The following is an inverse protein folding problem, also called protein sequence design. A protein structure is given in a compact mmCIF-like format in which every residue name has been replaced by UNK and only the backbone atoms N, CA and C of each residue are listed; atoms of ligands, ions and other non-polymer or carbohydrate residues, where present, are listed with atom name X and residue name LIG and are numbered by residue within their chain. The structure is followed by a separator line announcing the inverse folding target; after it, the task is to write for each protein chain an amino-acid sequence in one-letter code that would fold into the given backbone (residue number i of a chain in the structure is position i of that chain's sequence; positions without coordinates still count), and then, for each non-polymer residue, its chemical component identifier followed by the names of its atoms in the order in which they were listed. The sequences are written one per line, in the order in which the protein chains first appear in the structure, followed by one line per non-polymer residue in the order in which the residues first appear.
data_IF_312664412514
#
_entry.id   IF_312664412514
#
_cell.length_a   1.000
_cell.length_b   1.000
_cell.length_c   1.000
_cell.angle_alpha   90.00
_cell.angle_beta   90.00
_cell.angle_gamma   90.00
#
_symmetry.space_group_name_H-M   'P 1'
#
loop_
_entity.id
_entity.type
_entity.pdbx_description
1 polymer ?
#
# COMPACT_ATOMS: atom_id res chain seq x y z
N UNK A 1 9.41 64.75 -64.02
CA UNK A 1 8.76 63.90 -64.85
C UNK A 1 9.49 62.56 -63.78
N UNK A 2 8.39 61.69 -63.29
CA UNK A 2 9.21 60.33 -62.51
C UNK A 2 9.69 59.73 -63.92
N UNK A 3 11.13 59.06 -63.75
CA UNK A 3 11.35 58.55 -64.44
C UNK A 3 10.80 57.08 -64.38
N UNK A 4 10.07 56.43 -65.58
CA UNK A 4 8.78 55.38 -65.85
C UNK A 4 9.58 54.07 -65.34
N UNK A 5 10.33 54.15 -66.28
CA UNK A 5 11.17 52.80 -66.13
C UNK A 5 12.72 52.92 -64.91
N UNK A 6 12.81 53.69 -64.39
CA UNK A 6 13.31 52.95 -62.85
C UNK A 6 11.97 53.09 -61.72
N UNK A 7 11.13 53.23 -61.81
CA UNK A 7 9.84 53.04 -61.00
C UNK A 7 9.39 51.35 -61.12
N UNK A 8 9.52 51.20 -62.69
CA UNK A 8 8.70 49.83 -63.21
C UNK A 8 10.33 48.93 -62.56
N UNK A 9 11.36 48.95 -62.73
CA UNK A 9 12.65 48.15 -62.06
C UNK A 9 12.56 48.01 -61.03
N UNK A 10 12.37 49.04 -60.02
CA UNK A 10 12.23 49.04 -57.89
C UNK A 10 11.10 48.03 -58.20
N UNK A 11 9.82 48.21 -58.80
CA UNK A 11 8.75 47.40 -58.58
C UNK A 11 9.23 45.91 -58.86
N UNK A 12 9.92 45.42 -59.51
CA UNK A 12 10.14 44.34 -60.07
C UNK A 12 10.95 43.66 -58.92
N UNK A 13 12.44 44.43 -59.06
CA UNK A 13 12.88 44.02 -57.77
C UNK A 13 12.58 43.39 -56.44
N UNK A 14 11.34 44.43 -55.95
CA UNK A 14 10.58 44.87 -54.77
C UNK A 14 9.92 43.11 -54.58
N UNK A 15 9.79 42.54 -56.15
CA UNK A 15 8.49 41.78 -56.19
C UNK A 15 9.41 40.15 -55.67
N UNK A 16 10.63 40.07 -56.57
CA UNK A 16 11.70 39.10 -56.32
C UNK A 16 12.28 39.06 -55.26
N UNK A 17 12.36 40.39 -54.04
CA UNK A 17 12.88 40.13 -52.83
C UNK A 17 11.61 39.44 -51.96
N UNK A 18 10.48 40.02 -52.23
CA UNK A 18 9.06 39.36 -51.70
C UNK A 18 9.13 38.01 -51.70
N UNK A 19 9.39 37.63 -52.94
CA UNK A 19 9.09 36.33 -53.50
C UNK A 19 10.19 35.33 -52.69
N UNK A 20 11.64 36.01 -52.51
CA UNK A 20 12.45 35.49 -52.32
C UNK A 20 12.42 35.03 -50.78
N UNK A 21 12.03 36.27 -49.83
CA UNK A 21 11.17 36.03 -48.94
C UNK A 21 10.38 34.93 -48.33
N UNK A 22 9.66 34.72 -49.11
CA UNK A 22 7.94 34.07 -48.93
C UNK A 22 9.14 32.60 -48.96
N UNK A 23 10.01 32.11 -50.50
CA UNK A 23 10.28 30.85 -50.35
C UNK A 23 11.57 30.55 -49.17
N UNK A 24 12.11 31.85 -48.62
CA UNK A 24 12.95 31.16 -47.14
C UNK A 24 12.45 31.05 -46.19
N UNK A 25 11.28 31.86 -45.86
CA UNK A 25 10.08 31.76 -44.93
C UNK A 25 9.61 30.13 -44.70
N UNK A 26 9.00 29.88 -46.17
CA UNK A 26 8.60 28.31 -46.39
C UNK A 26 9.54 27.46 -45.90
N UNK A 27 10.49 26.97 -46.43
CA UNK A 27 12.03 26.48 -46.07
C UNK A 27 12.26 26.94 -44.53
N UNK A 28 12.36 27.76 -44.33
CA UNK A 28 12.70 27.72 -42.84
C UNK A 28 11.49 26.87 -41.82
N UNK A 29 10.20 27.28 -42.40
CA UNK A 29 9.20 26.93 -41.49
C UNK A 29 9.04 24.81 -42.08
N UNK A 30 9.40 24.43 -43.26
CA UNK A 30 9.56 23.01 -43.20
C UNK A 30 10.74 21.97 -42.69
N UNK A 31 11.64 23.13 -42.66
CA UNK A 31 13.02 22.74 -41.75
C UNK A 31 12.50 22.52 -40.65
N UNK A 32 11.59 23.59 -40.06
CA UNK A 32 11.00 22.62 -38.23
C UNK A 32 10.06 22.09 -38.71
N UNK A 33 9.37 21.90 -39.50
CA UNK A 33 8.03 21.05 -39.15
C UNK A 33 9.40 18.95 -39.80
N UNK A 34 9.98 19.22 -40.29
CA UNK A 34 11.35 18.00 -41.20
C UNK A 34 11.51 17.66 -39.06
N UNK A 35 12.00 18.65 -38.71
CA UNK A 35 12.94 18.51 -37.43
C UNK A 35 11.88 18.12 -36.41
N UNK A 36 10.62 18.31 -36.06
CA UNK A 36 9.76 17.98 -35.50
C UNK A 36 8.96 16.34 -35.47
N UNK A 37 9.11 16.30 -36.89
CA UNK A 37 8.95 15.00 -37.30
C UNK A 37 9.46 13.75 -36.76
N UNK A 38 10.71 14.51 -36.94
CA UNK A 38 12.02 13.48 -36.68
C UNK A 38 12.13 12.85 -35.10
N UNK A 39 11.93 14.53 -34.78
CA UNK A 39 11.93 14.10 -32.74
C UNK A 39 10.68 13.57 -32.55
N UNK A 40 9.15 13.23 -32.59
CA UNK A 40 7.98 12.82 -32.46
C UNK A 40 8.52 11.18 -32.97
N UNK A 41 8.72 11.21 -33.60
CA UNK A 41 9.33 9.47 -34.43
C UNK A 41 10.63 8.49 -33.06
N UNK A 42 11.65 9.51 -32.99
CA UNK A 42 12.59 8.99 -32.09
C UNK A 42 11.88 8.93 -30.62
N UNK A 43 10.96 10.03 -29.74
CA UNK A 43 10.54 9.78 -29.00
C UNK A 43 9.41 9.23 -29.00
N UNK A 44 8.76 8.96 -29.85
CA UNK A 44 7.74 7.60 -29.86
C UNK A 44 8.28 6.31 -30.05
N UNK A 45 9.33 5.77 -30.81
CA UNK A 45 10.57 4.70 -29.99
C UNK A 45 11.15 4.97 -28.92
N UNK A 46 12.10 5.43 -28.40
CA UNK A 46 12.43 5.61 -26.91
C UNK A 46 11.29 5.48 -25.89
N UNK A 47 10.40 5.62 -26.15
CA UNK A 47 8.86 5.49 -25.19
C UNK A 47 8.40 4.52 -24.97
N UNK A 48 8.56 3.78 -26.49
CA UNK A 48 7.79 2.32 -26.35
C UNK A 48 8.82 1.11 -26.23
N UNK A 49 10.03 1.34 -26.30
CA UNK A 49 11.32 0.69 -25.88
C UNK A 49 11.07 1.06 -23.95
N UNK A 50 11.17 2.13 -23.76
CA UNK A 50 10.73 1.98 -22.13
C UNK A 50 9.85 1.53 -21.63
N UNK A 51 8.76 1.37 -22.26
CA UNK A 51 7.25 0.93 -21.69
C UNK A 51 7.50 -0.40 -21.90
N UNK A 52 7.85 -1.21 -23.33
CA UNK A 52 7.71 -2.69 -23.44
C UNK A 52 9.16 -3.07 -22.10
N UNK A 53 9.91 -2.41 -21.62
CA UNK A 53 11.09 -3.00 -21.09
C UNK A 53 10.57 -2.93 -19.39
N UNK A 54 10.14 -1.94 -19.35
CA UNK A 54 9.27 -1.44 -17.72
C UNK A 54 8.11 -3.18 -17.65
N UNK A 55 7.09 -2.70 -18.34
CA UNK A 55 5.99 -3.92 -18.23
C UNK A 55 6.78 -5.49 -18.59
N UNK A 56 7.83 -6.10 -19.02
CA UNK A 56 8.49 -7.22 -19.09
C UNK A 56 9.31 -7.80 -18.20
N UNK A 57 10.22 -6.84 -17.80
CA UNK A 57 11.15 -7.28 -16.78
C UNK A 57 10.71 -6.55 -15.46
N UNK A 58 9.88 -5.58 -14.91
CA UNK A 58 8.98 -5.53 -13.70
C UNK A 58 7.68 -6.22 -13.25
N UNK A 59 6.62 -5.78 -14.60
CA UNK A 59 5.65 -6.26 -14.02
C UNK A 59 5.22 -7.23 -14.48
N UNK A 60 5.44 -7.67 -15.74
CA UNK A 60 5.57 -9.45 -16.15
C UNK A 60 5.82 -10.82 -14.91
N UNK A 61 7.02 -10.15 -14.79
CA UNK A 61 7.24 -11.33 -13.55
C UNK A 61 6.14 -11.57 -12.31
N UNK A 62 5.93 -10.26 -11.97
CA UNK A 62 5.06 -10.22 -10.45
C UNK A 62 3.75 -10.53 -10.87
N UNK A 63 3.08 -10.54 -12.02
CA UNK A 63 2.15 -11.03 -12.43
C UNK A 63 2.00 -12.76 -12.67
N UNK A 64 2.42 -13.33 -13.33
CA UNK A 64 3.43 -14.55 -13.53
C UNK A 64 3.54 -15.45 -11.89
N UNK A 65 4.44 -14.76 -10.58
CA UNK A 65 4.39 -14.92 -9.66
C UNK A 65 3.25 -15.06 -8.81
N UNK A 66 2.26 -14.28 -9.01
CA UNK A 66 1.23 -14.36 -8.12
C UNK A 66 0.03 -13.34 -9.25
N UNK A 67 -0.41 -15.27 -9.86
CA UNK A 67 -1.91 -15.25 -10.56
C UNK A 67 -2.87 -14.71 -10.02
N UNK A 68 -3.03 -14.99 -8.79
CA UNK A 68 -4.41 -15.24 -8.01
C UNK A 68 -4.70 -14.09 -7.95
N UNK A 69 -3.74 -12.91 -7.32
CA UNK A 69 -4.27 -11.61 -7.54
C UNK A 69 -5.32 -10.90 -8.41
N UNK A 70 -5.37 -11.36 -9.98
CA UNK A 70 -6.34 -11.39 -10.76
C UNK A 70 -7.01 -12.17 -10.90
N UNK A 71 -6.75 -13.45 -10.74
CA UNK A 71 -7.67 -15.10 -10.82
C UNK A 71 -8.58 -15.02 -9.30
N UNK A 72 -9.84 -14.26 -9.81
CA UNK A 72 -10.87 -14.73 -8.50
C UNK A 72 -11.37 -13.53 -7.42
N UNK A 73 -12.17 -13.85 -6.62
CA UNK A 73 -12.45 -12.88 -6.02
C UNK A 73 -12.57 -13.46 -4.41
N UNK A 74 -11.99 -12.38 -3.42
CA UNK A 74 -11.69 -12.57 -1.97
C UNK A 74 -13.19 -12.86 -1.74
N UNK A 75 -13.24 -13.46 -0.32
CA UNK A 75 -14.08 -13.98 0.33
C UNK A 75 -14.81 -12.76 1.25
N UNK A 76 -14.12 -11.94 1.48
CA UNK A 76 -14.71 -10.47 2.37
C UNK A 76 -14.77 -9.87 1.13
N UNK A 77 -14.55 -9.43 -0.28
CA UNK A 77 -15.35 -9.02 -1.27
C UNK A 77 -16.88 -9.77 -1.46
N UNK A 78 -16.43 -11.04 -1.46
CA UNK A 78 -18.02 -11.58 -2.16
C UNK A 78 -18.93 -11.21 -1.21
N UNK A 79 -18.87 -11.28 0.26
CA UNK A 79 -19.70 -10.54 1.51
C UNK A 79 -19.72 -9.18 1.83
N UNK A 80 -19.15 -8.79 0.86
CA UNK A 80 -18.78 -6.72 1.05
C UNK A 80 -18.69 -6.40 2.50
N UNK A 81 -17.24 -6.97 2.52
CA UNK A 81 -16.65 -6.62 4.28
C UNK A 81 -15.50 -6.12 4.19
N UNK A 82 -14.64 -5.90 2.87
CA UNK A 82 -13.59 -5.37 2.85
C UNK A 82 -12.95 -4.65 3.67
N UNK A 83 -13.89 -3.58 4.15
CA UNK A 83 -13.65 -2.46 4.92
C UNK A 83 -14.00 -2.33 6.23
N UNK A 84 -14.41 -3.41 6.94
CA UNK A 84 -14.88 -3.91 8.34
C UNK A 84 -13.53 -4.58 8.82
N UNK A 85 -13.14 -3.72 10.25
CA UNK A 85 -12.06 -3.95 10.49
C UNK A 85 -11.89 -5.24 11.21
N UNK A 86 -13.19 -5.81 11.88
CA UNK A 86 -13.70 -6.96 12.52
C UNK A 86 -13.27 -8.27 11.32
N UNK A 87 -13.60 -8.54 9.96
CA UNK A 87 -13.17 -9.75 9.60
C UNK A 87 -11.46 -9.57 9.33
N UNK A 88 -11.03 -8.47 9.26
CA UNK A 88 -9.37 -8.33 8.95
C UNK A 88 -8.85 -9.33 10.25
N UNK A 89 -9.17 -8.54 11.61
CA UNK A 89 -9.00 -9.68 12.54
C UNK A 89 -9.22 -10.10 12.74
N UNK A 90 -9.76 -11.10 12.76
CA UNK A 90 -10.48 -12.34 12.39
C UNK A 90 -9.14 -13.43 11.56
N UNK A 91 -9.62 -13.02 10.40
CA UNK A 91 -8.14 -13.60 9.24
C UNK A 91 -6.64 -13.66 9.97
N UNK A 92 -6.73 -12.06 10.35
CA UNK A 92 -5.20 -12.25 11.31
C UNK A 92 -4.95 -13.23 12.32
N UNK A 93 -5.92 -13.35 12.96
CA UNK A 93 -5.95 -14.22 14.28
C UNK A 93 -6.08 -15.96 13.96
N UNK A 94 -6.56 -16.11 12.64
CA UNK A 94 -6.55 -17.55 11.83
C UNK A 94 -5.15 -17.85 11.62
N UNK A 95 -4.66 -16.89 10.75
CA UNK A 95 -3.46 -16.92 10.41
C UNK A 95 -2.18 -17.23 10.91
N UNK A 96 -2.23 -16.54 12.43
CA UNK A 96 -1.17 -16.28 13.12
C UNK A 96 -1.25 -17.31 14.15
N UNK A 97 -2.49 -18.14 14.26
CA UNK A 97 -2.49 -19.51 14.82
C UNK A 97 -1.88 -20.41 14.68
N UNK A 98 -1.05 -21.01 15.38
CA UNK A 98 -0.21 -21.91 14.87
C UNK A 98 -0.84 -23.59 15.24
N UNK A 99 -1.41 -23.09 15.83
CA UNK A 99 -2.58 -24.52 15.79
C UNK A 99 -3.35 -24.41 14.77
N UNK A 100 -3.92 -23.59 13.70
CA UNK A 100 -4.73 -23.63 12.48
C UNK A 100 -4.09 -23.80 11.27
N UNK A 101 -2.71 -22.86 11.49
CA UNK A 101 -1.87 -22.47 9.98
C UNK A 101 -0.54 -22.75 10.57
N UNK A 102 -0.05 -23.61 9.80
CA UNK A 102 1.32 -24.41 9.23
C UNK A 102 2.02 -22.94 9.46
N UNK A 103 2.84 -22.62 10.08
CA UNK A 103 4.36 -21.51 10.01
C UNK A 103 3.27 -20.60 10.73
N UNK A 104 1.91 -20.68 11.32
CA UNK A 104 1.36 -19.34 11.79
C UNK A 104 2.36 -18.58 12.92
N UNK A 105 3.02 -19.06 13.38
CA UNK A 105 4.11 -18.58 14.70
C UNK A 105 5.07 -17.55 13.76
N UNK A 106 5.76 -18.33 12.74
CA UNK A 106 6.69 -17.71 11.66
C UNK A 106 6.43 -16.86 10.93
N UNK A 107 5.08 -16.40 10.54
CA UNK A 107 3.88 -15.65 9.79
C UNK A 107 3.83 -14.24 10.98
N UNK A 108 3.34 -14.52 11.70
CA UNK A 108 3.21 -13.51 13.56
C UNK A 108 4.41 -13.09 13.70
N UNK A 109 5.59 -13.81 13.77
CA UNK A 109 7.36 -13.46 13.79
C UNK A 109 7.77 -12.41 12.78
N UNK A 110 7.16 -12.51 11.66
CA UNK A 110 7.98 -11.88 10.74
C UNK A 110 7.30 -10.60 10.37
N UNK A 111 5.98 -10.79 10.70
CA UNK A 111 5.15 -9.09 10.98
C UNK A 111 5.23 -8.59 12.05
N UNK A 112 5.84 -8.98 13.09
CA UNK A 112 6.56 -8.68 14.40
C UNK A 112 7.73 -7.99 14.16
N UNK A 113 8.76 -8.80 13.21
CA UNK A 113 10.18 -8.44 12.53
C UNK A 113 10.19 -7.28 11.79
N UNK A 114 8.89 -7.04 11.52
CA UNK A 114 8.75 -6.14 10.08
C UNK A 114 8.48 -4.66 10.76
N UNK A 115 7.83 -4.34 12.05
CA UNK A 115 7.36 -2.92 12.76
C UNK A 115 8.83 -2.91 13.83
N UNK A 116 8.45 -1.65 13.94
CA UNK A 116 9.87 -1.04 15.18
C UNK A 116 8.98 -1.04 16.20
N UNK A 117 9.31 -2.28 16.71
CA UNK A 117 8.82 -2.40 18.15
C UNK A 117 9.64 -2.88 19.30
N UNK A 118 9.67 -2.20 20.31
CA UNK A 118 10.43 -2.77 22.03
C UNK A 118 10.41 -4.22 21.87
N UNK A 119 12.00 -4.53 22.15
CA UNK A 119 12.23 -5.81 22.65
C UNK A 119 11.76 -6.51 21.76
N UNK A 120 11.82 -6.69 19.93
CA UNK A 120 11.12 -7.18 19.25
C UNK A 120 12.29 -8.70 18.98
N UNK A 121 13.24 -8.92 19.45
CA UNK A 121 13.65 -10.33 18.78
C UNK A 121 13.30 -11.00 20.44
N UNK A 122 13.26 -10.76 21.56
CA UNK A 122 12.61 -11.26 22.66
C UNK A 122 11.32 -11.56 22.11
N UNK A 123 10.70 -10.73 22.04
CA UNK A 123 9.18 -11.11 21.21
C UNK A 123 8.84 -12.08 20.24
N UNK A 124 9.61 -12.15 19.10
CA UNK A 124 9.74 -13.39 17.66
C UNK A 124 10.41 -14.69 19.00
N UNK A 125 11.46 -14.21 19.62
CA UNK A 125 11.80 -15.41 20.32
C UNK A 125 10.65 -16.74 21.20
N UNK A 126 9.97 -15.79 21.41
CA UNK A 126 9.02 -16.15 22.57
C UNK A 126 7.72 -16.62 21.43
N UNK A 127 7.39 -16.05 20.30
CA UNK A 127 6.29 -16.62 19.24
C UNK A 127 6.59 -17.67 18.83
N UNK A 128 7.96 -17.52 18.48
CA UNK A 128 8.54 -19.08 17.82
C UNK A 128 8.62 -20.44 18.99
N UNK A 129 7.95 -19.72 20.44
CA UNK A 129 7.99 -21.10 21.27
C UNK A 129 6.36 -21.32 21.39
N UNK A 130 5.18 -21.40 20.27
CA UNK A 130 4.18 -21.57 20.35
C UNK A 130 3.35 -21.83 21.75
N UNK A 131 3.42 -20.76 22.67
CA UNK A 131 3.43 -20.99 23.84
C UNK A 131 1.91 -19.46 23.73
N UNK A 132 0.92 -19.46 23.16
CA UNK A 132 0.42 -18.08 22.84
C UNK A 132 -0.78 -19.14 22.65
N UNK A 133 -2.00 -18.02 23.39
CA UNK A 133 -3.46 -17.99 22.48
C UNK A 133 -3.76 -16.54 21.38
N UNK A 134 -4.55 -16.85 20.94
CA UNK A 134 -5.56 -15.62 20.31
C UNK A 134 -6.52 -15.54 20.57
N UNK A 135 -6.90 -13.89 21.05
CA UNK A 135 -8.64 -13.85 20.94
C UNK A 135 -8.85 -12.48 20.02
N UNK A 136 -9.98 -12.45 18.95
CA UNK A 136 -10.58 -11.67 18.77
C UNK A 136 -11.25 -10.85 19.58
N UNK A 137 -11.75 -9.80 19.38
CA UNK A 137 -13.06 -9.09 19.77
C UNK A 137 -12.97 -9.09 21.51
N UNK A 138 -11.27 -8.76 21.99
CA UNK A 138 -11.98 -9.31 23.44
C UNK A 138 -12.34 -7.81 24.46
N UNK A 139 -13.48 -8.70 24.73
CA UNK A 139 -14.13 -7.71 25.47
C UNK A 139 -13.99 -7.32 27.12
N UNK A 140 -13.86 -5.71 26.99
CA UNK A 140 -13.05 -5.37 28.71
C UNK A 140 -14.93 -5.47 29.85
N UNK A 141 -14.68 -6.72 30.43
CA UNK A 141 -15.76 -6.73 31.68
C UNK A 141 -14.67 -6.54 32.67
N UNK A 142 -15.67 -6.11 34.06
CA UNK A 142 -15.29 -5.95 35.07
C UNK A 142 -14.01 -5.40 35.24
N UNK A 143 -13.55 -4.30 34.65
CA UNK A 143 -13.01 -3.27 35.05
C UNK A 143 -12.62 -2.27 35.77
N UNK A 144 -12.16 -2.17 36.95
CA UNK A 144 -11.97 -1.83 38.11
C UNK A 144 -12.69 0.39 37.59
N UNK A 145 -12.25 0.66 36.77
CA UNK A 145 -13.08 1.73 36.14
C UNK A 145 -13.90 1.15 35.38
N UNK A 146 -15.42 1.75 36.06
CA UNK A 146 -16.92 1.10 34.78
C UNK A 146 -17.04 1.68 33.44
N UNK A 147 -15.87 2.92 33.11
CA UNK A 147 -15.96 3.38 31.67
C UNK A 147 -14.84 2.47 30.40
N UNK A 148 -14.56 1.52 30.94
CA UNK A 148 -13.80 0.28 30.46
C UNK A 148 -14.26 -0.88 30.31
N UNK A 149 -15.62 -0.81 30.62
CA UNK A 149 -16.21 -2.25 30.21
C UNK A 149 -17.15 -1.52 29.14
N UNK A 150 -17.84 -3.30 28.57
CA UNK A 150 -17.87 -3.11 27.25
C UNK A 150 -17.39 -2.28 26.14
N UNK A 151 -15.92 -1.90 26.10
CA UNK A 151 -15.21 -1.82 25.49
C UNK A 151 -14.31 -3.40 24.71
N UNK A 152 -13.79 -3.06 24.07
CA UNK A 152 -13.38 -4.31 23.15
C UNK A 152 -11.94 -3.91 22.39
N UNK A 153 -11.11 -4.72 22.86
CA UNK A 153 -9.83 -5.08 21.86
C UNK A 153 -9.85 -5.57 20.56
N UNK A 154 -9.31 -5.58 19.45
CA UNK A 154 -9.58 -6.03 18.44
C UNK A 154 -8.76 -7.34 17.95
N UNK A 155 -7.34 -7.41 18.61
CA UNK A 155 -7.10 -8.91 18.79
C UNK A 155 -5.92 -8.22 20.23
N UNK A 156 -5.46 -10.04 20.66
CA UNK A 156 -5.12 -9.84 21.83
C UNK A 156 -4.22 -11.13 21.79
N UNK A 157 -3.31 -11.35 21.99
CA UNK A 157 -2.32 -12.37 21.91
C UNK A 157 -1.92 -12.39 23.20
N UNK A 158 -1.68 -13.61 23.86
CA UNK A 158 -1.51 -14.02 25.13
C UNK A 158 -0.79 -15.17 25.52
N UNK A 159 0.94 -14.79 26.03
CA UNK A 159 1.24 -16.14 25.97
C UNK A 159 0.80 -17.13 27.76
N UNK A 160 0.78 -18.26 27.55
CA UNK A 160 0.13 -19.20 28.28
C UNK A 160 0.72 -18.90 29.78
N UNK A 161 1.93 -18.80 30.03
CA UNK A 161 2.59 -18.19 30.86
C UNK A 161 2.33 -17.24 31.63
N UNK A 162 1.97 -15.82 30.56
CA UNK A 162 1.04 -14.62 31.55
C UNK A 162 2.54 -13.55 31.40
N UNK A 163 3.57 -14.12 30.89
CA UNK A 163 4.96 -13.26 30.79
C UNK A 163 4.91 -12.03 29.39
N UNK A 164 4.02 -12.50 28.34
CA UNK A 164 4.29 -11.69 27.35
C UNK A 164 2.67 -11.34 27.01
N UNK A 165 2.19 -10.31 26.67
CA UNK A 165 0.82 -9.41 25.66
C UNK A 165 1.39 -9.44 24.37
N UNK A 166 0.56 -9.53 23.13
CA UNK A 166 0.86 -8.35 22.15
C UNK A 166 -0.85 -8.06 22.07
N UNK A 167 -0.82 -6.55 22.25
CA UNK A 167 -2.16 -5.55 21.97
C UNK A 167 -2.67 -5.17 20.54
N UNK A 168 -3.42 -5.65 19.79
CA UNK A 168 -3.90 -5.10 18.43
C UNK A 168 -5.06 -4.48 18.26
N UNK A 169 -4.80 -2.79 17.80
CA UNK A 169 -6.15 -1.94 17.94
C UNK A 169 -5.83 -2.19 16.16
N UNK A 170 -7.21 -2.31 15.48
CA UNK A 170 -7.62 -2.71 13.95
C UNK A 170 -7.90 -1.64 13.23
N UNK A 171 -7.37 -0.48 11.96
CA UNK A 171 -8.18 0.62 11.73
C UNK A 171 -8.29 0.47 10.39
N UNK A 172 -9.45 0.05 9.73
CA UNK A 172 -8.98 0.45 8.31
C UNK A 172 -9.68 1.87 7.12
N UNK A 173 -10.44 2.31 7.95
CA UNK A 173 -11.51 3.72 7.82
C UNK A 173 -11.28 4.36 8.63
N UNK A 174 -11.58 4.13 10.02
CA UNK A 174 -12.18 4.69 11.15
C UNK A 174 -10.73 5.36 11.89
N UNK A 175 -10.94 6.79 12.43
CA UNK A 175 -9.91 7.29 13.45
C UNK A 175 -9.99 6.81 14.93
N UNK A 176 -9.20 6.82 15.69
CA UNK A 176 -9.27 6.02 16.94
C UNK A 176 -10.42 7.26 17.91
N UNK A 177 -11.41 6.40 18.31
CA UNK A 177 -11.81 7.09 19.01
C UNK A 177 -11.51 7.90 20.32
N UNK A 178 -12.01 9.00 20.69
CA UNK A 178 -11.36 10.25 21.67
C UNK A 178 -12.55 10.51 22.30
N UNK A 179 -12.43 10.24 23.67
CA UNK A 179 -14.02 10.44 25.02
C UNK A 179 -13.49 11.48 25.43
N UNK A 180 -14.19 13.15 24.56
CA UNK A 180 -13.71 14.33 25.20
C UNK A 180 -14.35 14.57 26.78
N UNK A 181 -15.16 13.94 27.30
CA UNK A 181 -15.36 13.94 28.97
C UNK A 181 -14.43 13.60 29.51
N UNK A 182 -13.70 12.06 29.45
CA UNK A 182 -12.46 11.61 30.04
C UNK A 182 -10.99 12.50 29.40
N UNK A 183 -11.00 13.03 28.09
CA UNK A 183 -9.59 13.49 27.68
C UNK A 183 -8.80 12.08 27.67
N UNK A 184 -9.29 11.15 27.18
CA UNK A 184 -8.31 10.06 26.74
C UNK A 184 -9.18 9.21 25.66
N UNK A 185 -8.17 8.88 24.98
CA UNK A 185 -8.13 8.04 23.82
C UNK A 185 -8.37 6.93 24.19
N UNK A 186 -8.97 6.02 22.95
CA UNK A 186 -9.54 4.51 22.97
C UNK A 186 -8.03 3.43 23.60
N UNK A 187 -6.86 3.73 23.01
CA UNK A 187 -5.63 3.22 23.03
C UNK A 187 -4.82 3.56 24.29
N UNK A 188 -5.41 5.04 25.25
CA UNK A 188 -5.24 5.21 26.60
C UNK A 188 -5.80 4.41 27.33
N UNK A 189 -7.05 3.94 27.02
CA UNK A 189 -7.91 3.01 28.05
C UNK A 189 -7.41 1.32 28.00
N UNK A 190 -7.16 1.03 26.53
CA UNK A 190 -6.84 -0.49 26.23
C UNK A 190 -5.20 -0.64 27.32
N UNK A 191 -4.35 0.10 27.47
CA UNK A 191 -3.29 0.37 27.92
C UNK A 191 -3.63 0.17 29.60
N UNK A 192 -4.39 1.34 29.95
CA UNK A 192 -4.70 1.31 31.12
C UNK A 192 -5.09 -0.18 31.82
N UNK A 193 -6.13 -0.65 30.96
CA UNK A 193 -6.85 -2.44 31.68
C UNK A 193 -5.43 -3.25 31.26
N UNK A 194 -5.06 -2.98 30.40
CA UNK A 194 -3.91 -4.15 30.44
C UNK A 194 -2.93 -4.17 31.36
N UNK A 195 -2.22 -2.59 31.79
CA UNK A 195 -1.54 -2.65 33.39
C UNK A 195 -2.40 -3.34 34.57
N UNK A 196 -3.72 -3.23 34.68
CA UNK A 196 -4.30 -3.57 35.78
C UNK A 196 -4.28 -5.20 35.70
N UNK A 197 -5.10 -5.58 34.55
CA UNK A 197 -4.80 -7.06 34.18
C UNK A 197 -3.73 -7.83 34.07
N UNK A 198 -3.03 -7.60 33.32
CA UNK A 198 -1.32 -8.13 33.26
C UNK A 198 -0.22 -8.00 34.03
N UNK A 199 -0.53 -6.83 35.05
CA UNK A 199 0.78 -6.01 35.72
C UNK A 199 2.00 -5.98 34.92
N UNK A 200 3.35 -7.12 36.04
CA UNK A 200 4.58 -6.61 35.30
C UNK A 200 4.66 -7.15 33.94
N UNK A 201 3.46 -7.80 33.46
CA UNK A 201 3.95 -8.56 32.25
C UNK A 201 4.20 -7.49 31.12
N UNK A 202 5.05 -8.30 30.14
CA UNK A 202 5.94 -7.61 28.99
C UNK A 202 4.75 -7.08 28.29
N UNK A 203 3.98 -6.26 27.71
CA UNK A 203 3.15 -5.55 26.59
C UNK A 203 3.41 -5.19 25.38
N UNK A 204 3.32 -5.68 24.63
CA UNK A 204 3.24 -5.10 23.06
C UNK A 204 2.31 -3.81 22.48
N UNK A 205 2.09 -3.14 22.40
CA UNK A 205 1.07 -1.96 21.97
C UNK A 205 1.40 -2.13 19.78
N UNK A 206 0.13 -2.22 19.65
CA UNK A 206 0.47 -2.04 18.08
C UNK A 206 -0.82 -1.21 17.40
N UNK A 207 -0.63 -0.51 16.87
CA UNK A 207 -1.93 0.07 15.81
C UNK A 207 -1.72 -0.03 14.65
N UNK A 208 -2.18 -1.18 14.30
CA UNK A 208 -2.42 -1.57 12.92
C UNK A 208 -3.22 -1.01 12.15
N UNK A 209 -2.94 -0.06 10.96
CA UNK A 209 -3.83 0.94 10.33
C UNK A 209 -3.76 0.60 9.38
N UNK A 210 -4.50 0.99 8.22
CA UNK A 210 -4.77 0.99 6.60
C UNK A 210 -4.82 2.49 6.52
N UNK A 211 -5.51 3.84 7.03
CA UNK A 211 -5.20 5.25 7.34
C UNK A 211 -4.15 5.79 7.86
N UNK A 212 -3.91 6.96 8.16
CA UNK A 212 -3.06 7.40 8.71
C UNK A 212 -3.29 8.07 10.06
N UNK A 213 -3.00 6.41 11.33
CA UNK A 213 -3.47 7.34 12.40
C UNK A 213 -2.33 6.92 13.36
N UNK A 214 -1.37 7.67 12.35
CA UNK A 214 0.60 7.07 13.27
C UNK A 214 0.53 8.72 14.51
N UNK A 215 -0.44 9.64 14.53
CA UNK A 215 -0.41 10.99 15.78
C UNK A 215 -1.01 10.24 16.56
N UNK A 216 -1.50 8.98 16.32
CA UNK A 216 -2.32 9.46 18.24
C UNK A 216 -1.45 7.71 18.67
N UNK A 217 -0.14 7.53 18.16
CA UNK A 217 0.98 6.66 18.82
C UNK A 217 1.75 7.25 19.86
N UNK A 218 1.77 8.45 20.41
CA UNK A 218 2.76 9.12 21.45
C UNK A 218 3.13 8.70 22.97
N UNK A 219 1.76 8.05 22.67
CA UNK A 219 1.54 6.52 24.03
C UNK A 219 2.16 5.59 24.50
N UNK A 220 3.29 5.54 23.67
CA UNK A 220 4.19 3.82 23.62
C UNK A 220 2.94 3.12 22.88
N UNK A 221 2.30 3.04 21.61
CA UNK A 221 2.03 2.33 20.75
C UNK A 221 3.11 2.15 19.81
N UNK A 222 2.65 1.43 19.43
CA UNK A 222 4.24 1.20 17.69
C UNK A 222 3.01 0.86 16.58
N UNK A 223 3.03 2.17 15.47
CA UNK A 223 2.44 1.92 14.41
C UNK A 223 2.77 1.10 13.57
N UNK A 224 1.80 0.28 12.99
CA UNK A 224 2.40 -0.58 11.57
C UNK A 224 0.93 -0.62 10.71
N UNK A 225 1.76 -0.12 9.68
CA UNK A 225 0.80 -0.22 7.90
C UNK A 225 0.31 -1.68 7.70
N UNK A 226 -0.81 -1.59 7.26
CA UNK A 226 -1.60 -2.53 6.57
C UNK A 226 -0.33 -3.64 5.24
N UNK A 227 0.28 -2.41 4.70
CA UNK A 227 1.78 -2.90 3.96
C UNK A 227 2.28 -4.23 4.76
N UNK A 228 2.68 -3.58 5.72
CA UNK A 228 3.84 -4.59 6.11
C UNK A 228 3.08 -6.38 6.78
N UNK A 229 1.45 -5.93 6.64
CA UNK A 229 0.88 -7.70 6.66
C UNK A 229 1.03 -7.89 5.37
N UNK A 230 1.07 -7.32 4.28
CA UNK A 230 0.79 -7.73 2.88
C UNK A 230 2.40 -8.07 2.75
N UNK A 231 3.17 -7.66 2.85
CA UNK A 231 4.31 -7.89 2.59
C UNK A 231 4.42 -9.39 3.75
N UNK A 232 4.76 -9.27 5.05
CA UNK A 232 4.62 -11.10 5.47
C UNK A 232 4.09 -11.83 4.96
N UNK A 233 2.63 -11.87 4.65
CA UNK A 233 2.08 -12.84 4.31
C UNK A 233 2.54 -13.33 2.79
N UNK A 234 2.96 -12.25 2.17
CA UNK A 234 2.75 -12.73 0.79
C UNK A 234 4.15 -13.74 0.19
N UNK A 235 5.02 -14.23 1.10
CA UNK A 235 5.88 -15.04 0.52
C UNK A 235 5.62 -16.60 1.48
N UNK A 236 4.21 -16.30 1.99
CA UNK A 236 3.42 -17.72 2.62
C UNK A 236 2.39 -17.92 1.77
N UNK A 237 1.97 -16.99 0.86
CA UNK A 237 0.86 -17.82 -0.28
C UNK A 237 0.47 -18.94 -0.58
N UNK A 238 1.50 -19.46 -0.47
CA UNK A 238 1.23 -21.12 -1.06
C UNK A 238 1.12 -22.13 0.50
N UNK A 239 0.86 -21.65 1.54
CA UNK A 239 1.06 -22.07 2.57
C UNK A 239 -0.29 -22.69 3.06
N UNK A 240 -1.21 -21.77 2.71
CA UNK A 240 -2.33 -22.21 2.65
C UNK A 240 -3.69 -21.26 2.23
N UNK A 241 -4.64 -21.36 1.70
CA UNK A 241 -5.82 -20.60 1.20
C UNK A 241 -6.25 -19.93 1.31
N UNK A 242 -6.25 -20.06 2.63
CA UNK A 242 -6.69 -19.03 3.44
C UNK A 242 -6.29 -17.43 3.60
N UNK A 243 -4.36 -17.68 3.36
CA UNK A 243 -3.33 -17.05 3.26
C UNK A 243 -3.73 -16.54 1.90
N UNK A 244 -4.40 -16.87 0.77
CA UNK A 244 -4.49 -16.56 -0.51
C UNK A 244 -5.33 -15.93 -0.83
N UNK A 245 -6.45 -16.12 0.04
CA UNK A 245 -7.85 -15.37 0.05
C UNK A 245 -7.71 -13.88 0.97
N UNK A 246 -7.05 -14.15 1.72
CA UNK A 246 -6.35 -12.66 2.60
C UNK A 246 -5.93 -11.68 1.80
N UNK A 247 -4.90 -12.07 1.68
CA UNK A 247 -3.96 -11.53 0.53
C UNK A 247 -4.78 -10.88 -0.33
N UNK A 248 -5.59 -11.87 -1.29
CA UNK A 248 -6.88 -11.25 -2.50
C UNK A 248 -7.55 -9.98 -1.79
N UNK A 249 -8.03 -9.95 -0.67
CA UNK A 249 -8.56 -8.64 0.42
C UNK A 249 -7.33 -7.92 0.27
N UNK A 250 -6.30 -7.96 0.74
CA UNK A 250 -5.41 -6.74 1.27
C UNK A 250 -5.54 -6.24 0.10
N UNK A 251 -4.95 -6.87 -1.53
CA UNK A 251 -4.64 -6.26 -2.74
C UNK A 251 -6.12 -5.53 -3.20
N UNK A 252 -7.04 -5.68 -3.23
CA UNK A 252 -8.05 -4.96 -3.03
C UNK A 252 -8.23 -3.12 -2.27
N UNK A 253 -7.85 -3.77 -0.92
CA UNK A 253 -7.84 -2.80 0.00
C UNK A 253 -6.44 -1.36 -0.45
N UNK A 254 -5.21 -2.24 -0.54
CA UNK A 254 -4.01 -1.42 -0.63
C UNK A 254 -3.77 -0.68 -2.23
N UNK A 255 -4.59 -1.63 -2.73
CA UNK A 255 -4.20 -1.45 -4.76
C UNK A 255 -5.35 -1.14 -5.03
N UNK A 256 -6.49 -0.36 -4.89
CA UNK A 256 -7.91 -0.41 -5.34
C UNK A 256 -8.10 -0.19 -7.05
N UNK A 257 -7.19 0.74 -7.54
CA UNK A 257 -7.45 0.85 -8.58
C UNK A 257 -6.29 -0.03 -9.70
N UNK A 258 -5.64 -0.72 -9.29
CA UNK A 258 -4.77 -2.03 -10.07
C UNK A 258 -5.43 -3.50 -10.29
N UNK A 259 -6.60 -3.72 -10.35
CA UNK A 259 -7.62 -4.86 -10.32
C UNK A 259 -8.16 -4.98 -11.72
N UNK A 260 -7.42 -4.10 -12.94
CA UNK A 260 -7.66 -4.54 -13.89
C UNK A 260 -6.63 -5.05 -14.24
N UNK A 261 -6.60 -6.24 -15.26
CA UNK A 261 -4.97 -7.41 -15.80
C UNK A 261 -4.37 -6.04 -16.34
N UNK A 262 -2.97 -6.06 -16.72
CA UNK A 262 -2.51 -5.41 -16.88
C UNK A 262 -2.29 -5.61 -18.23
N UNK A 263 -3.14 -5.03 -19.35
CA UNK A 263 -2.91 -5.10 -21.02
C UNK A 263 -1.73 -4.72 -21.30
N UNK A 264 -1.60 -5.18 -22.72
CA UNK A 264 -0.06 -5.17 -23.44
C UNK A 264 -0.05 -3.55 -23.81
N UNK A 265 -1.69 -3.02 -23.60
CA UNK A 265 -1.36 -1.07 -24.03
C UNK A 265 -1.40 -0.14 -23.09
N UNK A 266 -0.67 -0.51 -21.62
CA UNK A 266 -0.62 -0.10 -20.48
C UNK A 266 0.37 1.24 -20.86
N UNK A 267 0.07 2.70 -20.72
CA UNK A 267 1.28 3.73 -21.03
C UNK A 267 1.97 3.42 -19.94
N UNK A 268 3.23 4.24 -20.47
CA UNK A 268 4.60 3.89 -19.54
C UNK A 268 4.71 4.73 -17.97
N UNK A 269 3.86 6.00 -17.56
CA UNK A 269 3.31 6.47 -16.75
C UNK A 269 2.35 5.29 -16.17
N UNK A 270 1.34 4.49 -16.20
CA UNK A 270 0.97 3.76 -15.50
C UNK A 270 1.81 2.34 -14.94
N UNK A 271 2.85 1.58 -15.85
CA UNK A 271 3.62 1.14 -15.74
C UNK A 271 4.48 1.34 -14.82
N UNK A 272 5.09 2.36 -14.72
CA UNK A 272 5.78 2.75 -13.52
C UNK A 272 5.25 3.57 -12.15
N UNK A 273 3.86 3.52 -12.65
CA UNK A 273 2.87 4.10 -10.87
C UNK A 273 2.68 2.31 -10.16
N UNK A 274 2.20 1.61 -11.12
CA UNK A 274 2.36 -0.15 -10.83
C UNK A 274 3.77 -0.48 -10.04
N UNK A 275 4.66 -0.12 -10.57
CA UNK A 275 6.30 -0.62 -9.78
C UNK A 275 6.14 0.36 -8.59
N UNK A 276 5.90 1.69 -8.88
CA UNK A 276 6.41 1.96 -7.66
C UNK A 276 5.04 2.16 -6.47
N UNK A 277 4.47 1.95 -6.81
CA UNK A 277 3.45 1.73 -5.82
C UNK A 277 2.83 0.57 -5.34
N UNK A 278 3.24 -0.66 -5.99
CA UNK A 278 3.39 -1.94 -5.85
C UNK A 278 4.75 -3.07 -5.50
N UNK A 279 5.28 -3.04 -6.79
CA UNK A 279 6.68 -3.75 -6.65
C UNK A 279 7.41 -3.27 -5.80
N UNK A 280 8.26 -2.02 -5.94
CA UNK A 280 9.18 -1.39 -5.01
C UNK A 280 8.92 -1.88 -3.93
N UNK A 281 7.91 -1.25 -3.59
CA UNK A 281 7.00 -1.62 -1.91
C UNK A 281 7.24 -3.21 -1.55
N UNK A 282 7.24 -4.21 -2.54
CA UNK A 282 7.22 -5.12 -1.44
C UNK A 282 8.91 -5.88 -1.39
N UNK A 283 9.15 -5.99 -2.91
CA UNK A 283 10.90 -6.13 -3.03
C UNK A 283 11.56 -5.28 -1.82
#
# INVERSE_FOLDING_TARGET
MVDTNKFTSVVEDLNILIQKEKEEKFQKKKCLEDKFCTFLTEFSALYSDEQAKTIQQQIVPFIKEYPFFYNGISSLKVINKVSQETYHSLFLAHIWDWSKIKLGETILSDFIGSINIENKNYLQDCIKKKNYTIETEHTIKNARKRSLNGKRIDILIKDIDGKWNIIIENKIYSNISYDKKRKQTQLGCYQQYCKDKFGNSFCAYILLSHTDNSSYCEDGWTYAEYYQIFKSLLIYYQVDDTIKDYLKTLWVLLFPNEQTAIKSDISLYRAYQFYKQIISKIT
#
